data_IF_199724396673
#
_entry.id   IF_199724396673
#
_cell.length_a   1.000
_cell.length_b   1.000
_cell.length_c   1.000
_cell.angle_alpha   90.00
_cell.angle_beta   90.00
_cell.angle_gamma   90.00
#
_symmetry.space_group_name_H-M   'P 1'
#
loop_
_entity.id
_entity.type
_entity.pdbx_description
1 polymer ?
#
# COMPACT_ATOMS: atom_id res chain seq x y z
N UNK A 1 -6.89 -8.05 0.51
CA UNK A 1 -6.36 -9.13 -0.31
C UNK A 1 -6.20 -9.12 -1.39
N UNK A 2 -5.69 -9.65 -2.10
CA UNK A 2 -5.71 -10.24 -3.70
C UNK A 2 -6.88 -9.54 -4.16
N UNK A 3 -8.13 -10.76 -3.81
CA UNK A 3 -9.65 -10.84 -4.53
C UNK A 3 -9.97 -9.79 -4.46
N UNK A 4 -10.12 -8.30 -2.96
CA UNK A 4 -10.70 -7.23 -3.00
C UNK A 4 -10.50 -6.04 -3.68
N UNK A 5 -8.57 -6.21 -4.12
CA UNK A 5 -7.79 -6.20 -5.07
C UNK A 5 -8.20 -5.71 -6.71
N UNK A 6 -8.02 -6.99 -6.94
CA UNK A 6 -8.78 -7.06 -8.34
C UNK A 6 -9.56 -6.97 -8.48
N UNK A 7 -11.03 -6.88 -7.71
CA UNK A 7 -12.16 -6.43 -7.71
C UNK A 7 -12.11 -4.98 -7.81
N UNK A 8 -11.40 -4.52 -7.07
CA UNK A 8 -11.08 -2.75 -6.80
C UNK A 8 -10.96 -2.10 -8.34
N UNK A 9 -9.65 -3.07 -8.83
CA UNK A 9 -8.83 -2.42 -10.08
C UNK A 9 -10.09 -2.60 -11.29
N UNK A 10 -10.64 -3.83 -11.83
CA UNK A 10 -11.41 -4.31 -12.58
C UNK A 10 -13.05 -3.57 -12.38
N UNK A 11 -13.12 -3.23 -10.99
CA UNK A 11 -14.51 -3.13 -10.98
C UNK A 11 -15.58 -3.67 -11.00
N UNK A 12 -15.24 -5.13 -11.16
CA UNK A 12 -15.83 -6.41 -11.75
C UNK A 12 -15.97 -7.40 -10.13
N UNK A 13 -16.82 -8.42 -10.08
CA UNK A 13 -17.20 -9.31 -8.88
C UNK A 13 -16.09 -10.02 -9.16
N UNK A 14 -15.45 -10.99 -8.32
CA UNK A 14 -14.73 -12.26 -8.40
C UNK A 14 -15.17 -13.17 -8.81
N UNK A 15 -16.44 -13.24 -8.72
CA UNK A 15 -17.14 -14.77 -9.73
C UNK A 15 -16.64 -14.55 -11.27
N UNK A 16 -16.29 -13.08 -11.63
CA UNK A 16 -15.88 -12.60 -12.91
C UNK A 16 -14.44 -11.96 -13.56
N UNK A 17 -13.61 -12.06 -12.22
CA UNK A 17 -12.18 -11.69 -12.71
C UNK A 17 -11.16 -12.44 -12.05
N UNK A 18 -11.80 -13.43 -10.61
CA UNK A 18 -10.68 -14.04 -10.00
C UNK A 18 -10.46 -15.15 -10.63
N UNK A 19 -8.60 -15.27 -10.55
CA UNK A 19 -8.03 -16.18 -10.61
C UNK A 19 -7.40 -17.10 -9.84
N UNK A 20 -6.79 -17.21 -8.97
CA UNK A 20 -6.03 -16.93 -8.10
C UNK A 20 -5.44 -16.02 -6.71
N UNK A 21 -5.31 -16.86 -5.77
CA UNK A 21 -4.65 -15.46 -5.05
C UNK A 21 -3.01 -15.15 -5.52
N UNK A 22 -2.90 -13.90 -5.08
CA UNK A 22 -1.99 -13.08 -5.68
C UNK A 22 -1.50 -13.13 -7.08
N UNK A 23 -2.51 -13.47 -8.16
CA UNK A 23 -2.25 -12.94 -9.85
C UNK A 23 -4.03 -12.41 -9.39
N UNK A 24 -4.28 -11.52 -11.18
CA UNK A 24 -4.93 -10.62 -11.44
C UNK A 24 -4.95 -11.00 -12.83
N UNK A 25 -5.88 -11.62 -13.94
CA UNK A 25 -5.44 -11.72 -15.60
C UNK A 25 -5.44 -9.68 -15.73
N UNK A 26 -4.53 -9.60 -16.68
CA UNK A 26 -4.25 -8.52 -17.10
C UNK A 26 -4.80 -8.36 -18.52
N UNK A 27 -5.70 -9.25 -19.36
CA UNK A 27 -6.49 -8.96 -20.48
C UNK A 27 -7.79 -7.67 -19.49
N UNK A 28 -8.08 -8.06 -18.65
CA UNK A 28 -9.57 -7.17 -17.68
C UNK A 28 -9.11 -5.21 -17.83
N UNK A 29 -9.74 -4.65 -18.44
CA UNK A 29 -9.45 -2.85 -18.17
C UNK A 29 -9.60 -3.12 -16.67
N UNK A 30 -8.69 -1.75 -15.88
CA UNK A 30 -8.57 -1.75 -14.71
C UNK A 30 -9.04 -0.10 -14.79
N UNK A 31 -9.45 0.42 -13.92
CA UNK A 31 -9.39 1.87 -13.48
C UNK A 31 -8.52 3.13 -14.12
N UNK A 32 -7.48 2.49 -13.82
CA UNK A 32 -5.54 3.02 -14.33
C UNK A 32 -5.81 3.44 -15.59
N UNK A 33 -6.04 2.40 -16.46
CA UNK A 33 -6.27 2.30 -17.99
C UNK A 33 -7.56 3.63 -18.26
N UNK A 34 -8.55 3.58 -17.97
CA UNK A 34 -9.67 4.81 -17.46
C UNK A 34 -9.19 6.03 -17.72
N UNK A 35 -8.28 6.13 -16.39
CA UNK A 35 -8.07 7.58 -16.18
C UNK A 35 -6.85 7.61 -16.90
N UNK A 36 -5.76 6.89 -17.55
CA UNK A 36 -5.07 7.54 -19.28
C UNK A 36 -5.50 7.69 -20.01
N UNK A 37 -6.92 6.86 -20.31
CA UNK A 37 -7.65 7.24 -21.29
C UNK A 37 -8.20 8.60 -21.42
N UNK A 38 -8.70 8.84 -19.99
CA UNK A 38 -9.08 10.32 -19.65
C UNK A 38 -7.98 11.31 -19.40
N UNK A 39 -6.61 11.27 -19.68
CA UNK A 39 -6.18 12.27 -19.86
C UNK A 39 -5.16 11.94 -18.16
N UNK A 40 -4.79 11.20 -17.75
CA UNK A 40 -4.46 11.47 -16.14
C UNK A 40 -3.15 10.99 -16.10
N UNK A 41 -2.25 11.34 -15.31
CA UNK A 41 -1.36 10.37 -14.75
C UNK A 41 -1.34 9.85 -13.85
N UNK A 42 -0.97 8.71 -13.93
CA UNK A 42 -1.27 7.59 -12.90
C UNK A 42 0.23 7.16 -11.93
N UNK A 43 -0.17 6.98 -10.87
CA UNK A 43 0.75 6.73 -9.93
C UNK A 43 0.14 5.52 -8.99
N UNK A 44 1.49 4.64 -8.79
CA UNK A 44 0.50 3.18 -7.16
C UNK A 44 2.11 3.01 -6.93
N UNK A 45 1.54 3.10 -5.41
CA UNK A 45 2.78 2.86 -4.32
C UNK A 45 2.37 1.99 -3.42
N UNK A 46 3.15 1.07 -2.81
CA UNK A 46 2.94 -0.11 -2.35
C UNK A 46 2.66 -1.15 -2.64
N UNK A 47 1.48 -2.15 -1.79
CA UNK A 47 1.36 -3.33 -2.40
C UNK A 47 1.11 -3.52 -3.19
N UNK A 48 1.82 -4.83 -4.43
CA UNK A 48 1.49 -5.25 -5.67
C UNK A 48 0.16 -6.18 -5.63
N UNK A 49 1.10 -7.20 -5.30
CA UNK A 49 0.79 -8.63 -5.39
C UNK A 49 -0.91 -9.48 -6.18
N UNK A 50 -0.86 -8.90 -7.34
CA UNK A 50 -1.72 -9.11 -8.12
C UNK A 50 -0.85 -9.55 -9.61
N UNK A 51 0.51 -9.96 -9.55
CA UNK A 51 0.98 -10.55 -10.68
C UNK A 51 2.47 -10.98 -10.45
N UNK A 52 3.33 -11.95 -11.21
CA UNK A 52 4.31 -11.90 -11.28
C UNK A 52 5.32 -11.24 -12.40
N UNK A 53 4.84 -10.19 -12.85
CA UNK A 53 5.87 -9.56 -13.82
C UNK A 53 5.77 -8.00 -13.75
N UNK A 54 7.63 -7.93 -13.80
CA UNK A 54 7.60 -6.31 -13.68
C UNK A 54 6.89 -5.83 -14.53
N UNK A 55 6.90 -5.70 -15.76
CA UNK A 55 5.88 -5.29 -16.85
C UNK A 55 3.95 -4.92 -16.58
N UNK A 56 3.41 -5.63 -15.68
CA UNK A 56 2.26 -5.67 -14.99
C UNK A 56 1.72 -4.55 -14.53
N UNK A 57 2.93 -3.67 -14.09
CA UNK A 57 1.98 -2.51 -13.26
C UNK A 57 1.87 -1.33 -14.37
N UNK A 58 2.49 -1.35 -15.42
CA UNK A 58 2.74 -0.57 -16.60
C UNK A 58 1.73 -0.90 -17.84
N UNK A 59 1.61 -2.29 -17.88
CA UNK A 59 0.26 -2.38 -18.59
C UNK A 59 -0.82 -2.13 -18.24
N UNK A 60 -0.94 -2.21 -16.77
CA UNK A 60 -2.24 -1.96 -16.42
C UNK A 60 -2.52 -0.64 -16.08
N UNK A 61 -1.97 0.46 -16.64
CA UNK A 61 -2.15 1.67 -16.58
C UNK A 61 -1.55 2.40 -15.43
N UNK A 62 -0.53 1.89 -15.18
CA UNK A 62 0.39 2.63 -14.14
C UNK A 62 1.55 3.33 -14.73
N UNK A 63 1.86 4.28 -14.78
CA UNK A 63 2.68 5.66 -15.27
C UNK A 63 4.54 5.68 -14.36
N UNK A 64 3.52 5.89 -12.91
CA UNK A 64 4.67 5.77 -12.27
C UNK A 64 4.23 4.86 -10.81
N UNK A 65 5.62 3.76 -10.45
CA UNK A 65 4.95 3.43 -9.38
C UNK A 65 6.54 2.81 -8.48
N UNK A 66 5.69 2.77 -7.69
CA UNK A 66 6.54 1.95 -6.44
C UNK A 66 6.45 1.04 -5.67
N UNK A 67 6.82 -0.20 -6.13
CA UNK A 67 5.74 -1.35 -5.41
C UNK A 67 6.67 -2.74 -4.55
N UNK A 68 5.91 -3.54 -3.52
CA UNK A 68 6.52 -4.67 -3.32
C UNK A 68 5.71 -5.78 -3.95
N UNK A 69 6.70 -7.18 -3.49
CA UNK A 69 5.73 -8.16 -3.65
C UNK A 69 5.47 -8.39 -5.48
N UNK A 70 6.66 -7.63 -6.25
CA UNK A 70 6.26 -7.79 -8.38
C UNK A 70 5.99 -9.06 -8.43
N UNK A 71 7.24 -9.74 -8.23
CA UNK A 71 7.39 -10.72 -8.72
C UNK A 71 7.57 -12.31 -8.56
N UNK A 72 8.25 -12.51 -7.14
CA UNK A 72 8.09 -13.43 -6.19
C UNK A 72 7.57 -13.27 -5.08
N UNK A 73 6.58 -13.95 -4.74
CA UNK A 73 6.17 -14.31 -3.28
C UNK A 73 6.93 -14.58 -2.49
N UNK A 74 7.57 -15.86 -2.55
CA UNK A 74 8.66 -15.96 -2.18
C UNK A 74 10.16 -15.82 -1.66
N UNK A 75 10.76 -15.17 -2.55
CA UNK A 75 12.32 -14.98 -3.00
C UNK A 75 12.22 -13.65 -2.20
N UNK A 76 11.24 -12.57 -1.82
CA UNK A 76 11.45 -11.04 -1.29
C UNK A 76 10.58 -11.42 0.36
N UNK A 77 10.34 -12.30 0.60
CA UNK A 77 10.00 -12.21 2.01
C UNK A 77 10.66 -12.12 3.19
N UNK A 78 11.95 -12.10 2.81
CA UNK A 78 13.64 -12.05 3.56
C UNK A 78 13.27 -13.34 4.70
N UNK A 79 14.32 -13.34 5.74
CA UNK A 79 14.33 -14.27 6.04
C UNK A 79 13.37 -14.18 7.79
N UNK A 80 12.85 -12.90 7.90
CA UNK A 80 11.96 -12.82 9.19
C UNK A 80 10.28 -12.79 8.71
N UNK A 81 10.06 -12.53 7.06
CA UNK A 81 8.52 -12.07 7.08
C UNK A 81 7.86 -11.37 7.04
N UNK A 82 8.42 -10.29 7.82
CA UNK A 82 8.76 -8.82 7.89
C UNK A 82 8.96 -7.86 6.60
N UNK A 83 9.34 -8.38 5.56
CA UNK A 83 9.94 -7.55 4.20
C UNK A 83 9.10 -6.42 3.95
N UNK A 84 7.61 -6.50 4.53
CA UNK A 84 7.00 -5.13 4.03
C UNK A 84 7.06 -4.34 5.26
N UNK A 85 7.81 -4.18 5.77
CA UNK A 85 7.97 -3.14 7.33
C UNK A 85 9.39 -3.00 7.00
N UNK A 86 10.23 -3.57 8.07
CA UNK A 86 11.60 -3.00 8.66
C UNK A 86 12.63 -3.77 7.33
N UNK A 87 13.16 -3.19 6.77
CA UNK A 87 14.12 -3.50 5.73
C UNK A 87 13.53 -3.54 4.42
N UNK A 88 12.44 -2.97 4.20
CA UNK A 88 11.98 -3.26 3.14
C UNK A 88 12.31 -2.91 1.56
N UNK A 89 12.66 -3.87 0.44
CA UNK A 89 13.05 -3.98 -0.44
C UNK A 89 11.93 -3.54 -1.52
N UNK A 90 12.13 -2.36 -2.16
CA UNK A 90 11.11 -1.79 -2.74
C UNK A 90 11.83 -2.14 -4.56
N UNK A 91 10.46 -1.95 -5.64
CA UNK A 91 10.88 -2.30 -6.49
C UNK A 91 10.31 -0.80 -7.22
N UNK A 92 11.05 0.16 -7.87
CA UNK A 92 10.64 1.75 -8.49
C UNK A 92 11.23 1.42 -9.64
N UNK A 93 10.06 1.24 -10.69
CA UNK A 93 10.43 1.32 -11.92
C UNK A 93 11.32 0.41 -12.60
N UNK A 94 11.50 -0.59 -11.69
CA UNK A 94 12.49 -1.93 -12.40
C UNK A 94 14.10 -1.56 -11.30
N UNK A 95 14.42 -0.68 -10.29
CA UNK A 95 15.07 -0.76 -10.03
C UNK A 95 14.74 -1.01 -9.00
N UNK A 96 15.71 -1.99 -7.80
CA UNK A 96 15.23 -2.05 -6.60
C UNK A 96 16.13 -0.94 -5.52
N UNK A 97 15.69 -0.87 -4.88
CA UNK A 97 15.38 0.70 -3.03
C UNK A 97 15.35 -0.56 -2.41
N UNK A 98 16.00 0.05 -1.20
CA UNK A 98 15.80 -0.62 0.23
C UNK A 98 15.32 0.33 1.13
N UNK A 99 13.90 0.89 2.26
CA UNK A 99 13.95 1.17 2.84
C UNK A 99 13.81 0.63 4.54
N UNK A 100 14.23 1.24 5.35
CA UNK A 100 14.40 1.01 6.44
C UNK A 100 13.02 0.37 7.17
N UNK A 101 12.21 1.15 6.70
CA UNK A 101 10.75 0.76 6.92
C UNK A 101 9.66 1.39 5.70
N UNK A 102 9.37 0.05 5.41
CA UNK A 102 8.64 -0.07 4.05
C UNK A 102 7.79 0.87 3.67
N UNK A 103 6.48 1.55 4.64
CA UNK A 103 5.67 2.67 4.78
C UNK A 103 6.15 3.72 4.45
N UNK A 104 7.52 4.09 5.46
CA UNK A 104 8.02 5.29 4.86
C UNK A 104 8.59 5.82 3.47
N UNK A 105 9.14 4.69 3.14
CA UNK A 105 9.97 4.70 1.43
C UNK A 105 8.84 4.33 0.18
N UNK A 106 7.67 3.84 0.65
CA UNK A 106 6.66 4.25 -0.47
C UNK A 106 5.76 5.83 -0.27
N UNK A 107 5.83 5.86 0.83
CA UNK A 107 5.28 7.47 1.18
C UNK A 107 5.99 8.47 0.47
N UNK A 108 7.76 7.97 0.85
CA UNK A 108 8.34 9.08 -0.10
C UNK A 108 8.27 8.75 -1.48
N UNK A 109 7.95 8.21 -1.95
CA UNK A 109 7.73 7.49 -3.50
C UNK A 109 6.93 8.34 -4.10
N UNK A 110 5.79 8.14 -3.30
CA UNK A 110 4.24 8.86 -3.71
C UNK A 110 4.12 10.55 -3.68
N UNK A 111 5.35 10.64 -2.40
CA UNK A 111 5.77 12.63 -2.21
C UNK A 111 5.86 12.71 -3.36
N UNK A 112 7.22 12.33 -4.24
CA UNK A 112 7.83 12.41 -5.09
C UNK A 112 6.84 12.75 -6.62
N UNK A 113 5.85 11.79 -6.50
CA UNK A 113 5.04 11.61 -7.56
C UNK A 113 4.10 12.68 -7.69
N UNK A 114 3.48 13.23 -6.26
CA UNK A 114 2.68 13.92 -6.07
C UNK A 114 3.60 15.49 -6.66
N UNK A 115 4.64 15.71 -5.97
CA UNK A 115 5.48 17.16 -6.23
C UNK A 115 6.06 17.10 -7.73
N UNK A 116 5.96 16.17 -8.59
CA UNK A 116 6.09 16.20 -9.96
C UNK A 116 5.11 17.00 -10.79
N UNK A 117 3.34 16.68 -9.99
CA UNK A 117 1.86 16.52 -10.58
C UNK A 117 1.94 18.13 -10.36
N UNK A 118 2.71 18.46 -8.87
CA UNK A 118 2.32 20.20 -8.92
C UNK A 118 2.04 21.35 -9.58
N UNK A 119 3.24 21.07 -10.76
CA UNK A 119 2.94 22.09 -11.91
C UNK A 119 2.39 21.45 -13.41
N UNK A 120 2.14 20.20 -13.48
CA UNK A 120 1.41 19.55 -14.21
C UNK A 120 0.04 20.05 -15.02
N UNK A 121 -0.10 20.00 -15.86
CA UNK A 121 -1.65 20.86 -16.65
C UNK A 121 -2.50 19.74 -16.49
N UNK A 122 -1.84 18.06 -15.98
CA UNK A 122 -3.28 17.13 -15.99
C UNK A 122 -3.56 16.59 -15.05
N UNK A 123 -4.41 16.30 -14.95
CA UNK A 123 -4.50 16.40 -13.67
C UNK A 123 -4.00 14.60 -13.21
N UNK A 124 -4.25 14.08 -11.84
CA UNK A 124 -3.40 12.71 -11.59
C UNK A 124 -4.18 11.72 -11.02
N UNK A 125 -4.29 10.76 -10.87
CA UNK A 125 -4.74 9.40 -10.03
C UNK A 125 -3.11 8.60 -9.32
N UNK A 126 -3.96 8.86 -8.09
CA UNK A 126 -2.60 8.33 -6.89
C UNK A 126 -3.11 6.77 -6.26
N UNK A 127 -3.22 6.09 -6.43
CA UNK A 127 -3.23 4.60 -5.67
C UNK A 127 -2.28 4.62 -4.49
N UNK A 128 -2.52 4.79 -3.60
CA UNK A 128 -1.67 4.36 -2.23
C UNK A 128 -1.80 3.08 -1.76
N UNK A 129 -2.03 2.18 -2.05
CA UNK A 129 -1.73 0.53 -1.29
C UNK A 129 -0.93 0.43 -0.05
N UNK A 130 -0.94 1.09 0.83
CA UNK A 130 -0.26 0.74 1.86
C UNK A 130 -0.03 -0.57 2.90
N UNK A 131 0.88 -1.35 3.05
CA UNK A 131 1.06 -2.75 3.63
C UNK A 131 0.77 -2.35 5.38
N UNK A 132 0.55 -1.39 6.30
CA UNK A 132 -0.58 -1.06 7.14
C UNK A 132 -1.95 -1.36 7.03
N UNK A 133 -1.91 -2.23 8.20
CA UNK A 133 -1.66 -2.76 9.31
C UNK A 133 -2.00 -4.10 9.07
N UNK A 134 -1.40 -4.58 8.43
CA UNK A 134 -1.61 -6.28 7.70
C UNK A 134 -0.18 -6.93 8.61
N UNK A 135 -0.60 -8.11 8.84
CA UNK A 135 0.52 -9.04 9.80
C UNK A 135 1.53 -9.07 8.84
N UNK A 136 2.81 -9.43 9.23
CA UNK A 136 3.13 -9.67 10.77
C UNK A 136 2.96 -8.07 11.42
N UNK A 137 2.39 -7.88 12.86
CA UNK A 137 2.89 -6.74 14.09
C UNK A 137 4.07 -6.84 14.09
N UNK A 138 4.40 -5.67 13.64
CA UNK A 138 5.81 -5.38 14.09
C UNK A 138 6.16 -3.87 14.34
N UNK A 139 6.87 -3.43 15.51
CA UNK A 139 6.99 -1.81 16.11
C UNK A 139 7.18 -0.81 14.68
N UNK A 140 6.70 0.09 14.81
CA UNK A 140 6.69 1.02 13.88
C UNK A 140 8.23 2.32 13.99
N UNK A 141 8.21 2.95 13.31
CA UNK A 141 9.52 4.24 13.67
C UNK A 141 9.07 5.49 15.13
N UNK A 142 7.47 5.13 15.59
CA UNK A 142 7.45 6.00 16.86
C UNK A 142 7.20 5.14 17.92
N UNK A 143 7.31 3.81 17.52
CA UNK A 143 6.85 2.73 18.97
C UNK A 143 8.06 2.99 19.75
N UNK A 144 7.67 2.96 20.93
CA UNK A 144 8.98 2.60 22.39
C UNK A 144 9.88 1.80 21.77
N UNK A 145 9.36 0.79 21.41
CA UNK A 145 10.30 -0.60 21.41
C UNK A 145 10.75 -0.84 19.78
N UNK A 146 11.16 0.62 19.08
CA UNK A 146 11.28 0.47 17.78
C UNK A 146 13.22 0.38 18.29
N UNK A 147 13.46 -0.75 17.99
CA UNK A 147 15.16 -0.69 18.25
C UNK A 147 15.87 -0.42 17.10
N UNK A 148 16.86 0.70 16.65
CA UNK A 148 17.36 1.08 15.96
C UNK A 148 19.01 -0.01 15.40
N UNK A 149 18.95 -1.02 16.24
CA UNK A 149 19.49 -1.85 16.44
C UNK A 149 18.39 -3.11 15.51
N UNK A 150 19.55 -3.72 14.29
CA UNK A 150 18.01 -4.85 13.53
C UNK A 150 17.37 -5.31 14.33
N UNK A 151 17.73 -6.49 15.43
CA UNK A 151 16.89 -7.15 16.45
C UNK A 151 15.75 -7.03 16.50
N UNK A 152 15.22 -5.69 17.44
CA UNK A 152 14.03 -4.97 17.86
C UNK A 152 13.08 -5.06 16.21
N UNK A 153 13.41 -4.49 15.47
CA UNK A 153 12.27 -4.11 14.52
C UNK A 153 11.71 -5.31 13.50
N UNK A 154 12.23 -6.42 14.26
CA UNK A 154 11.53 -7.51 13.81
C UNK A 154 10.50 -8.27 14.57
N UNK A 155 10.55 -8.28 15.82
CA UNK A 155 9.88 -8.25 16.88
C UNK A 155 8.00 -8.54 16.66
N UNK A 156 7.57 -9.80 16.36
CA UNK A 156 6.26 -9.98 16.43
C UNK A 156 5.35 -10.29 17.11
N UNK A 157 4.40 -8.99 17.73
CA UNK A 157 3.15 -8.72 18.70
C UNK A 157 2.43 -8.27 18.27
N UNK A 158 0.91 -8.56 19.10
CA UNK A 158 -0.25 -8.24 18.38
C UNK A 158 -0.42 -6.90 19.30
N UNK A 159 -0.04 -7.34 20.27
CA UNK A 159 0.44 -5.48 20.86
C UNK A 159 1.28 -3.98 20.26
N UNK A 160 1.77 -4.10 19.25
CA UNK A 160 2.10 -3.58 18.03
C UNK A 160 0.88 -3.29 17.04
N UNK A 161 -0.12 -3.58 16.97
CA UNK A 161 -1.01 -3.65 16.02
C UNK A 161 -1.80 -2.18 16.51
N UNK A 162 -1.96 -1.47 17.62
CA UNK A 162 -1.85 -0.07 18.06
C UNK A 162 -1.19 0.82 17.60
N UNK A 163 0.11 0.45 17.69
CA UNK A 163 1.28 1.54 17.09
C UNK A 163 0.98 1.29 15.61
N UNK A 164 0.94 0.31 15.01
CA UNK A 164 0.62 0.51 13.41
C UNK A 164 -0.55 0.76 12.72
N UNK A 165 -1.06 1.16 13.79
CA UNK A 165 -2.77 1.90 13.41
C UNK A 165 -2.53 3.31 13.35
N UNK A 166 -1.79 3.89 14.79
CA UNK A 166 -1.31 5.33 15.09
C UNK A 166 -0.48 5.88 13.83
N UNK A 167 0.51 5.08 13.37
CA UNK A 167 1.13 5.40 12.60
C UNK A 167 0.64 5.10 10.82
N UNK A 168 -0.30 4.44 10.74
CA UNK A 168 -1.22 4.46 9.18
C UNK A 168 -1.88 6.10 9.71
N UNK A 169 -2.42 6.56 10.56
CA UNK A 169 -3.42 7.31 10.36
C UNK A 169 -2.21 8.65 10.54
N UNK A 170 -1.15 8.80 11.22
CA UNK A 170 0.41 9.48 10.41
C UNK A 170 0.21 9.35 9.43
N UNK A 171 0.31 8.92 8.12
CA UNK A 171 0.94 8.39 7.18
C UNK A 171 -0.34 9.18 6.02
N UNK A 172 -1.65 9.31 7.05
CA UNK A 172 -2.88 9.48 6.11
C UNK A 172 -2.78 11.24 6.25
N UNK A 173 -2.38 11.91 7.59
CA UNK A 173 -2.09 13.23 7.87
C UNK A 173 -1.07 13.63 7.22
N UNK A 174 -0.01 12.86 6.99
CA UNK A 174 1.22 13.63 5.67
C UNK A 174 0.69 13.91 4.68
N UNK A 175 0.20 12.30 3.60
CA UNK A 175 -0.62 12.97 2.77
C UNK A 175 -1.41 14.09 2.24
N UNK A 176 -2.26 14.55 3.17
CA UNK A 176 -2.91 15.18 3.37
C UNK A 176 -2.50 16.66 3.26
N UNK A 177 -1.45 16.56 4.13
CA UNK A 177 -0.68 17.96 4.31
C UNK A 177 0.14 18.07 2.99
N UNK A 178 1.04 17.34 1.88
CA UNK A 178 1.60 17.15 1.23
C UNK A 178 0.70 18.11 0.21
N UNK A 179 -0.24 17.55 0.24
CA UNK A 179 -0.84 17.67 -1.04
C UNK A 179 -1.98 19.37 -0.69
N UNK A 180 -1.94 20.19 0.78
CA UNK A 180 -1.75 21.04 1.03
C UNK A 180 -0.96 22.32 0.64
N UNK A 181 0.24 21.34 0.57
CA UNK A 181 1.39 22.18 0.54
C UNK A 181 1.76 22.37 -1.01
N UNK A 182 1.40 21.71 -1.79
CA UNK A 182 1.23 21.27 -2.97
C UNK A 182 0.48 22.49 -3.86
N UNK A 183 -0.68 22.83 -3.19
CA UNK A 183 -1.69 23.37 -3.69
C UNK A 183 -2.80 22.85 -4.54
N UNK A 184 -2.86 21.61 -4.06
CA UNK A 184 -3.21 20.32 -5.00
C UNK A 184 -5.05 19.76 -3.92
N UNK A 185 -4.84 20.19 -2.99
CA UNK A 185 -5.99 19.70 -1.91
C UNK A 185 -7.52 20.00 -2.09
N UNK A 186 -7.87 21.18 -2.96
CA UNK A 186 -8.80 21.70 -3.47
C UNK A 186 -9.46 21.25 -4.23
N UNK A 187 -8.90 20.50 -5.05
CA UNK A 187 -9.12 20.21 -6.42
C UNK A 187 -8.73 18.13 -6.00
N UNK A 188 -8.75 17.53 -5.15
CA UNK A 188 -8.70 16.43 -4.59
C UNK A 188 -9.70 15.99 -4.46
N UNK A 189 -10.08 14.87 -5.30
CA UNK A 189 -10.54 13.79 -4.48
C UNK A 189 -10.09 12.67 -3.52
N UNK A 190 -10.54 13.14 -2.01
CA UNK A 190 -9.30 11.85 -1.34
C UNK A 190 -9.95 10.71 -0.49
N UNK A 191 -9.81 9.47 -1.20
CA UNK A 191 -10.66 8.27 -0.58
C UNK A 191 -10.19 7.64 0.42
N UNK A 192 -10.69 7.19 1.54
CA UNK A 192 -9.67 6.15 2.30
C UNK A 192 -10.49 5.30 2.56
N UNK A 193 -10.16 4.30 2.38
CA UNK A 193 -10.76 2.75 2.56
C UNK A 193 -9.85 1.60 2.50
N UNK A 194 -10.00 0.10 3.37
CA UNK A 194 -10.13 -0.77 3.42
C UNK A 194 -10.37 -1.81 2.75
N UNK A 195 -9.30 -2.55 2.30
CA UNK A 195 -9.58 -3.67 1.42
C UNK A 195 -10.31 -4.93 1.91
N UNK A 196 -10.01 -4.77 3.30
CA UNK A 196 -10.64 -6.42 3.87
C UNK A 196 -10.39 -6.04 5.61
N UNK A 197 -11.31 -6.90 6.36
CA UNK A 197 -11.22 -6.32 8.09
C UNK A 197 -9.70 -7.04 8.34
N UNK A 198 -9.68 -6.80 9.48
CA UNK A 198 -8.49 -6.80 10.31
C UNK A 198 -8.76 -8.76 10.67
N UNK A 199 -6.59 -8.80 10.72
CA UNK A 199 -6.90 -10.79 10.98
C UNK A 199 -7.65 -10.84 12.72
N UNK A 200 -7.99 -12.40 12.57
CA UNK A 200 -8.79 -12.59 14.05
C UNK A 200 -8.57 -12.60 15.02
N UNK A 201 -6.88 -12.59 15.05
CA UNK A 201 -5.89 -12.41 16.24
C UNK A 201 -6.11 -11.06 16.89
N UNK A 202 -6.73 -10.11 16.41
CA UNK A 202 -6.76 -8.87 16.87
C UNK A 202 -8.03 -8.87 17.39
N UNK A 203 -8.01 -7.99 18.63
CA UNK A 203 -9.49 -8.13 19.60
C UNK A 203 -9.16 -6.01 19.76
N UNK A 204 -9.88 -5.28 19.29
CA UNK A 204 -9.99 -4.29 19.55
C UNK A 204 -11.20 -3.15 20.39
N UNK A 205 -10.92 -2.45 21.16
CA UNK A 205 -11.93 -1.91 22.02
C UNK A 205 -11.61 -0.43 21.08
N UNK A 206 -13.33 -0.63 20.70
CA UNK A 206 -14.15 1.10 20.15
C UNK A 206 -14.46 1.84 21.24
N UNK A 207 -14.26 3.07 20.62
CA UNK A 207 -14.76 4.19 21.86
C UNK A 207 -16.19 4.31 22.79
N UNK A 208 -17.29 3.47 22.07
CA UNK A 208 -18.40 2.65 23.06
C UNK A 208 -17.95 1.80 24.27
N UNK A 209 -16.32 1.57 24.05
CA UNK A 209 -16.20 0.13 24.91
C UNK A 209 -16.78 -0.94 24.64
N UNK A 210 -16.87 -1.40 23.15
CA UNK A 210 -16.91 -2.86 22.71
C UNK A 210 -16.03 -3.03 22.58
N UNK A 211 -15.51 -4.56 22.75
CA UNK A 211 -14.67 -5.77 21.96
C UNK A 211 -15.09 -5.77 20.68
N UNK A 212 -14.64 -5.87 19.49
CA UNK A 212 -14.38 -5.87 18.36
C UNK A 212 -13.55 -7.10 17.58
N UNK A 213 -13.83 -8.24 17.59
CA UNK A 213 -12.60 -8.97 17.10
C UNK A 213 -12.59 -8.88 15.57
N UNK A 214 -11.22 -9.12 14.54
CA UNK A 214 -10.94 -8.69 13.35
C UNK A 214 -11.41 -10.53 12.69
N UNK A 215 -12.12 -9.73 11.74
CA UNK A 215 -13.01 -11.00 10.56
C UNK A 215 -11.92 -11.18 9.09
N UNK A 216 -10.65 -11.24 9.60
CA UNK A 216 -10.22 -11.57 7.70
C UNK A 216 -9.90 -13.24 8.20
N UNK A 217 -10.73 -13.51 7.40
CA UNK A 217 -10.66 -15.44 6.76
C UNK A 217 -10.51 -15.16 5.40
#
# INVERSE_FOLDING_TARGET
>A
SSPSRVQLMTGLYNDKNYVCFGYMNDDEPTFSQLAQQAGYTTGMFGKWQLGRSRAMPTRLGWDEWCLFQLEVYKEFNGPTGTDRYANCMMDNHGHYEYSIYGPDGFESAAFEFLDKQKDSDKPFLLYYSTPLVHTPHTPTPDSESWDLDFAGRFQKDTANFKDMVAYLDKKVGRMIDRLKRNGQWENTIFIFTSDNGTSTRIVSQMSDGTLRRGGKG
#
